data_IF_450315668762
#
_entry.id   IF_450315668762
#
_cell.length_a   1.000
_cell.length_b   1.000
_cell.length_c   1.000
_cell.angle_alpha   90.00
_cell.angle_beta   90.00
_cell.angle_gamma   90.00
#
_symmetry.space_group_name_H-M   'P 1'
#
loop_
_entity.id
_entity.type
_entity.pdbx_description
1 polymer ?
#
# COMPACT_ATOMS: atom_id res chain seq x y z
N UNK A 1 8.40 24.99 8.88
CA UNK A 1 9.05 23.42 8.22
C UNK A 1 8.61 22.44 8.18
N UNK A 2 8.29 22.04 7.41
CA UNK A 2 8.12 20.62 8.01
C UNK A 2 9.21 19.70 7.62
N UNK A 3 10.03 19.34 8.72
CA UNK A 3 10.92 18.26 9.06
C UNK A 3 11.25 17.45 8.23
N UNK A 4 12.01 16.88 6.82
CA UNK A 4 12.10 15.69 6.33
C UNK A 4 12.35 14.27 7.07
N UNK A 5 11.39 13.94 7.56
CA UNK A 5 11.63 12.80 8.64
C UNK A 5 12.51 12.00 7.98
N UNK A 6 13.62 11.19 8.61
CA UNK A 6 14.68 10.67 7.95
C UNK A 6 13.84 9.32 8.15
N UNK A 7 14.32 8.50 6.54
CA UNK A 7 13.72 7.25 7.19
C UNK A 7 14.40 6.54 6.64
N UNK A 8 14.80 5.28 6.57
CA UNK A 8 15.70 4.22 6.38
C UNK A 8 15.14 3.66 4.99
N UNK A 9 15.74 2.52 4.04
CA UNK A 9 15.09 2.51 3.13
C UNK A 9 15.61 0.94 2.87
N UNK A 10 15.27 -0.10 2.88
CA UNK A 10 15.63 -1.55 3.05
C UNK A 10 15.16 -2.29 1.19
N UNK A 11 15.58 -2.79 0.14
CA UNK A 11 15.48 -2.81 -0.64
C UNK A 11 15.62 -4.42 -1.32
N UNK A 12 14.51 -5.18 -0.74
CA UNK A 12 14.90 -6.24 -1.14
C UNK A 12 14.98 -6.97 -2.77
N UNK A 13 15.91 -7.02 -3.24
CA UNK A 13 15.77 -7.41 -4.58
C UNK A 13 16.73 -8.55 -5.06
N UNK A 14 16.22 -9.35 -6.55
CA UNK A 14 17.52 -10.48 -7.20
C UNK A 14 19.07 -9.84 -7.47
N UNK A 15 19.57 -10.92 -6.84
CA UNK A 15 21.17 -10.53 -7.32
C UNK A 15 21.53 -9.90 -8.57
N UNK A 16 20.96 -10.27 -9.05
CA UNK A 16 20.92 -10.05 -10.67
C UNK A 16 20.47 -9.08 -11.31
N UNK A 17 19.36 -7.99 -10.51
CA UNK A 17 18.56 -7.06 -10.78
C UNK A 17 18.89 -6.26 -11.86
N UNK A 18 20.24 -6.10 -12.08
CA UNK A 18 20.20 -4.86 -13.24
C UNK A 18 20.52 -5.56 -14.37
N UNK A 19 20.92 -7.34 -14.41
CA UNK A 19 21.31 -7.94 -15.84
C UNK A 19 19.64 -8.19 -16.17
N UNK A 20 19.02 -8.69 -15.25
CA UNK A 20 17.28 -9.07 -15.66
C UNK A 20 16.60 -7.53 -16.34
N UNK A 21 16.78 -6.56 -15.67
CA UNK A 21 16.22 -4.99 -16.25
C UNK A 21 17.07 -4.79 -17.50
N UNK A 22 18.48 -5.25 -17.58
CA UNK A 22 18.73 -4.65 -19.07
C UNK A 22 18.25 -6.07 -20.37
N UNK A 23 17.83 -6.99 -19.24
CA UNK A 23 17.56 -7.81 -20.40
C UNK A 23 15.40 -7.98 -20.86
N UNK A 24 15.17 -7.09 -20.16
CA UNK A 24 13.87 -6.59 -20.32
C UNK A 24 13.10 -7.70 -19.50
N UNK A 25 14.09 -8.65 -18.55
CA UNK A 25 13.26 -9.96 -17.43
C UNK A 25 12.39 -9.47 -17.02
N UNK A 26 11.17 -9.75 -16.47
CA UNK A 26 10.35 -9.54 -15.38
C UNK A 26 11.19 -10.26 -13.55
N UNK A 27 10.85 -9.00 -13.29
CA UNK A 27 11.21 -9.62 -11.55
C UNK A 27 10.39 -8.35 -10.52
N UNK A 28 10.55 -9.18 -9.06
CA UNK A 28 9.89 -8.42 -8.24
C UNK A 28 11.06 -7.78 -7.23
N UNK A 29 10.73 -6.63 -6.83
CA UNK A 29 11.28 -5.95 -6.05
C UNK A 29 10.46 -5.39 -4.79
N UNK A 30 10.74 -6.26 -3.31
CA UNK A 30 10.58 -5.27 -2.29
C UNK A 30 10.97 -4.68 -1.68
N UNK A 31 9.87 -3.01 -1.08
CA UNK A 31 10.50 -2.11 -0.90
C UNK A 31 10.40 -1.58 0.29
N UNK A 32 11.02 -1.60 2.05
CA UNK A 32 10.82 -1.81 3.22
C UNK A 32 10.84 -0.13 3.36
N UNK A 33 10.57 0.46 4.19
CA UNK A 33 10.41 2.15 4.97
C UNK A 33 10.59 1.77 6.14
N UNK A 34 11.40 2.89 6.96
CA UNK A 34 11.69 2.55 8.28
C UNK A 34 11.70 3.83 8.62
N UNK A 35 10.94 4.18 9.82
CA UNK A 35 11.11 5.62 10.90
C UNK A 35 12.50 4.90 11.88
N UNK A 36 13.11 5.53 11.58
CA UNK A 36 14.14 5.14 12.37
C UNK A 36 14.57 5.60 13.67
N UNK A 37 13.85 6.75 14.36
CA UNK A 37 13.71 7.01 15.70
C UNK A 37 12.16 6.19 16.44
N UNK A 38 11.07 5.78 15.43
CA UNK A 38 10.52 4.53 16.42
C UNK A 38 11.02 3.11 15.92
N UNK A 39 11.47 3.13 14.53
CA UNK A 39 11.61 1.71 14.49
C UNK A 39 10.57 1.03 13.92
N UNK A 40 9.33 2.05 13.74
CA UNK A 40 8.40 1.80 12.94
C UNK A 40 8.71 1.09 11.11
N UNK A 41 7.91 0.41 10.59
CA UNK A 41 7.73 0.17 9.12
C UNK A 41 6.63 0.92 8.91
N UNK A 42 6.98 2.36 8.21
CA UNK A 42 6.08 2.97 7.71
C UNK A 42 5.66 2.72 6.32
N UNK A 43 5.97 2.21 5.64
CA UNK A 43 5.95 1.40 4.12
C UNK A 43 6.14 0.38 3.71
N UNK A 44 5.19 -0.44 3.26
CA UNK A 44 6.13 -1.64 2.75
C UNK A 44 5.27 -1.87 1.31
N UNK A 45 6.60 -2.14 0.07
CA UNK A 45 5.96 -1.82 -1.62
C UNK A 45 6.35 -2.66 -2.12
N UNK A 46 5.58 -3.96 -2.96
CA UNK A 46 5.72 -4.75 -3.77
C UNK A 46 5.92 -4.57 -4.97
N UNK A 47 7.33 -4.05 -5.92
CA UNK A 47 7.18 -3.32 -7.67
C UNK A 47 7.52 -4.47 -8.12
N UNK A 48 6.78 -4.48 -9.34
CA UNK A 48 7.34 -5.53 -10.39
C UNK A 48 7.06 -4.17 -11.83
N UNK A 49 7.89 -4.11 -12.41
CA UNK A 49 8.25 -2.49 -13.38
C UNK A 49 7.95 -2.87 -14.56
N UNK A 50 7.93 -3.93 -15.01
CA UNK A 50 7.60 -4.55 -16.35
C UNK A 50 6.05 -4.66 -16.64
N UNK A 51 5.32 -5.49 -15.01
CA UNK A 51 3.55 -5.74 -15.34
C UNK A 51 2.95 -4.44 -15.61
N UNK A 52 2.27 -5.23 -17.40
CA UNK A 52 1.21 -4.84 -17.21
C UNK A 52 -0.17 -4.66 -16.39
N UNK A 53 -0.82 -3.54 -16.23
CA UNK A 53 -1.52 -3.38 -15.21
C UNK A 53 -2.66 -2.83 -15.92
N UNK A 54 -3.99 -3.38 -15.69
CA UNK A 54 -5.40 -3.02 -16.25
C UNK A 54 -5.76 -1.65 -15.77
N UNK A 55 -6.15 -0.98 -16.04
CA UNK A 55 -6.49 0.48 -15.87
C UNK A 55 -7.79 0.10 -15.13
N UNK A 56 -8.45 0.87 -14.25
CA UNK A 56 -9.75 1.21 -13.68
C UNK A 56 -10.53 1.94 -14.62
N UNK A 57 -11.74 1.66 -15.23
CA UNK A 57 -12.65 2.69 -16.15
C UNK A 57 -13.51 3.26 -15.23
N UNK A 58 -14.32 3.98 -15.52
CA UNK A 58 -15.68 5.10 -15.25
C UNK A 58 -16.37 3.61 -14.41
N UNK A 59 -16.93 2.58 -15.39
CA UNK A 59 -17.55 1.52 -14.92
C UNK A 59 -17.43 0.70 -13.84
N UNK A 60 -15.72 0.38 -14.15
CA UNK A 60 -14.84 -0.28 -12.58
C UNK A 60 -15.27 0.38 -11.55
N UNK A 61 -14.91 1.54 -11.35
CA UNK A 61 -15.21 2.71 -10.36
C UNK A 61 -15.99 2.57 -9.87
N UNK A 62 -17.18 2.49 -10.33
CA UNK A 62 -18.47 2.93 -9.77
C UNK A 62 -18.77 1.22 -9.23
N UNK A 63 -18.12 0.06 -9.45
CA UNK A 63 -18.54 -0.82 -9.55
C UNK A 63 -17.65 -1.09 -7.77
N UNK A 64 -16.33 -0.94 -8.10
CA UNK A 64 -15.48 -0.83 -6.99
C UNK A 64 -16.04 -0.32 -5.74
N UNK A 65 -16.49 1.00 -6.12
CA UNK A 65 -16.84 1.85 -4.59
C UNK A 65 -17.94 0.86 -3.95
N UNK A 66 -19.15 0.03 -4.48
CA UNK A 66 -20.02 -0.84 -4.22
C UNK A 66 -19.22 -2.32 -3.51
N UNK A 67 -18.28 -2.13 -4.16
CA UNK A 67 -17.89 -3.56 -3.81
C UNK A 67 -17.37 -3.57 -2.42
N UNK A 68 -17.92 -4.40 -1.05
CA UNK A 68 -17.10 -4.46 0.45
C UNK A 68 -16.20 -5.42 -0.10
N UNK A 69 -15.70 -6.40 -0.82
CA UNK A 69 -14.46 -7.30 -0.73
C UNK A 69 -13.26 -6.55 -0.88
N UNK A 70 -13.05 -5.19 -1.40
CA UNK A 70 -11.86 -4.39 -1.55
C UNK A 70 -11.24 -4.43 0.14
N UNK A 71 -12.48 -3.62 1.24
CA UNK A 71 -12.45 -2.98 2.27
C UNK A 71 -11.72 -4.83 3.02
N UNK A 72 -12.66 -5.70 2.84
CA UNK A 72 -12.56 -6.56 3.62
C UNK A 72 -10.75 -7.25 3.66
N UNK A 73 -11.00 -7.36 2.31
CA UNK A 73 -9.50 -7.66 1.73
C UNK A 73 -8.30 -6.71 2.75
N UNK A 74 -8.90 -5.40 2.33
CA UNK A 74 -7.75 -4.57 3.33
C UNK A 74 -7.55 -4.88 4.96
N UNK A 75 -9.17 -4.81 5.38
CA UNK A 75 -8.75 -5.22 6.80
C UNK A 75 -8.28 -6.16 7.06
N UNK A 76 -8.37 -7.71 6.76
CA UNK A 76 -7.89 -9.21 6.75
C UNK A 76 -6.25 -8.86 6.32
N UNK A 77 -5.83 -8.16 5.62
CA UNK A 77 -4.58 -7.45 5.73
C UNK A 77 -3.68 -7.02 7.01
N UNK A 78 -4.33 -5.86 7.24
CA UNK A 78 -3.98 -5.41 8.62
C UNK A 78 -4.09 -6.14 9.64
N UNK A 79 -5.17 -6.93 10.06
CA UNK A 79 -5.40 -7.99 11.57
C UNK A 79 -4.67 -8.81 10.96
N UNK A 80 -5.28 -9.74 10.02
CA UNK A 80 -4.22 -10.89 9.63
C UNK A 80 -2.55 -11.73 9.88
N UNK A 81 -2.49 -10.50 9.02
CA UNK A 81 -1.30 -10.15 8.04
C UNK A 81 -0.32 -10.02 8.73
N UNK A 82 -0.53 -8.80 9.15
CA UNK A 82 0.26 -7.87 9.95
C UNK A 82 0.04 -7.74 11.36
N UNK A 83 -0.60 -8.85 11.63
CA UNK A 83 -1.18 -8.78 13.09
C UNK A 83 -1.78 -7.15 14.15
N UNK A 84 -2.12 -6.39 13.42
CA UNK A 84 -3.00 -5.53 14.35
C UNK A 84 -3.96 -5.85 14.89
N UNK A 85 -3.35 -4.93 15.96
CA UNK A 85 -4.79 -5.43 17.42
C UNK A 85 -5.58 -4.42 17.37
N UNK A 86 -5.21 -3.00 17.72
CA UNK A 86 -5.88 -1.92 17.39
C UNK A 86 -7.12 -2.03 16.57
N UNK A 87 -8.33 -1.42 17.25
CA UNK A 87 -9.62 -1.79 16.92
C UNK A 87 -9.73 -0.74 16.05
N UNK A 88 -9.90 -0.93 14.27
CA UNK A 88 -10.38 -0.42 13.50
C UNK A 88 -11.92 0.74 13.53
N UNK A 89 -11.62 1.77 13.43
CA UNK A 89 -12.96 2.79 13.86
C UNK A 89 -13.49 2.85 12.71
N UNK A 90 -12.55 3.45 11.30
CA UNK A 90 -13.53 3.34 10.26
C UNK A 90 -12.33 2.92 9.12
N UNK A 91 -13.21 2.44 7.92
CA UNK A 91 -12.55 1.97 6.68
C UNK A 91 -13.34 2.54 5.66
N UNK A 92 -12.36 2.57 4.39
CA UNK A 92 -13.05 3.65 3.34
C UNK A 92 -12.11 3.33 1.98
N UNK A 93 -12.64 3.59 1.50
CA UNK A 93 -12.16 3.86 -0.31
C UNK A 93 -11.44 5.26 -0.47
N UNK A 94 -10.17 5.29 -0.68
CA UNK A 94 -9.97 6.55 -1.41
C UNK A 94 -9.76 6.51 -2.91
N UNK A 95 -10.38 6.91 -3.09
CA UNK A 95 -10.59 6.80 -4.83
C UNK A 95 -9.72 8.12 -5.32
N UNK A 96 -9.07 7.87 -6.44
CA UNK A 96 -7.98 9.29 -6.82
C UNK A 96 -7.91 8.53 -8.37
N UNK A 97 -8.05 9.52 -9.05
CA UNK A 97 -7.55 9.62 -10.90
C UNK A 97 -6.16 8.65 -11.14
N UNK A 98 -5.52 9.08 -10.29
CA UNK A 98 -4.15 8.90 -10.27
C UNK A 98 -4.35 6.87 -9.68
N UNK A 99 -4.91 6.54 -9.14
CA UNK A 99 -5.49 5.20 -8.85
C UNK A 99 -5.73 4.24 -10.04
N UNK A 100 -6.66 4.78 -10.51
CA UNK A 100 -7.56 4.17 -11.78
C UNK A 100 -6.95 4.26 -12.62
N UNK A 101 -5.45 5.51 -12.92
CA UNK A 101 -5.00 4.80 -14.37
C UNK A 101 -3.63 3.86 -14.35
N UNK A 102 -3.68 3.80 -12.73
CA UNK A 102 -2.68 2.87 -12.28
C UNK A 102 -3.20 1.09 -11.71
N UNK A 103 -4.57 1.24 -12.02
CA UNK A 103 -5.01 -0.19 -11.95
C UNK A 103 -5.19 -0.70 -10.63
N UNK A 104 -4.85 0.48 -9.53
CA UNK A 104 -5.12 0.28 -7.85
C UNK A 104 -6.68 0.54 -6.93
N UNK A 105 -6.71 -0.02 -6.38
CA UNK A 105 -7.65 0.41 -5.15
C UNK A 105 -7.00 0.78 -3.85
N UNK A 106 -7.12 1.62 -3.64
CA UNK A 106 -6.45 2.08 -2.26
C UNK A 106 -7.47 2.46 -1.03
N UNK A 107 -7.51 1.59 0.15
CA UNK A 107 -8.08 1.59 1.25
C UNK A 107 -7.11 1.95 2.64
N UNK A 108 -7.95 3.26 3.01
CA UNK A 108 -7.70 4.02 4.21
C UNK A 108 -8.28 3.38 5.55
N UNK A 109 -7.76 2.92 6.34
CA UNK A 109 -8.23 2.41 7.88
C UNK A 109 -7.84 3.70 8.76
N UNK A 110 -8.79 3.73 9.99
CA UNK A 110 -8.34 4.42 10.74
C UNK A 110 -8.76 3.65 11.80
N UNK A 111 -7.45 3.80 12.93
CA UNK A 111 -7.58 3.06 13.92
C UNK A 111 -8.13 4.35 15.01
N UNK A 112 -8.93 3.30 15.99
CA UNK A 112 -8.97 4.14 17.02
C UNK A 112 -8.27 5.16 18.07
N UNK A 113 -6.64 4.77 18.20
CA UNK A 113 -5.89 5.95 18.43
C UNK A 113 -5.70 7.16 17.39
N UNK A 114 -6.42 7.42 16.42
CA UNK A 114 -5.72 8.26 15.46
C UNK A 114 -4.26 7.88 14.51
N UNK A 115 -3.92 6.78 14.98
CA UNK A 115 -3.49 6.51 13.57
C UNK A 115 -4.12 5.81 12.69
N UNK A 116 -3.14 5.29 10.90
CA UNK A 116 -4.08 4.51 10.08
C UNK A 116 -2.71 4.10 9.12
N UNK A 117 -3.28 2.63 8.53
CA UNK A 117 -3.00 2.24 7.44
C UNK A 117 -3.70 2.53 5.94
N UNK A 118 -2.89 2.48 5.09
CA UNK A 118 -3.15 2.94 3.85
C UNK A 118 -2.95 1.55 2.66
N UNK A 119 -3.96 0.58 2.47
CA UNK A 119 -3.51 -0.82 1.78
C UNK A 119 -3.88 0.04 -0.18
N UNK A 120 -3.41 -0.35 -0.52
CA UNK A 120 -2.70 -0.08 -1.93
C UNK A 120 -3.00 -1.24 -2.89
N UNK A 121 -4.02 -1.89 -3.37
CA UNK A 121 -4.66 -3.26 -3.99
C UNK A 121 -4.15 -3.10 -5.54
N UNK A 122 -4.05 -4.04 -5.70
CA UNK A 122 -4.02 -4.11 -7.61
C UNK A 122 -5.64 -4.77 -7.92
N UNK A 123 -6.04 -4.09 -8.81
CA UNK A 123 -6.97 -4.83 -9.65
C UNK A 123 -6.94 -5.39 -10.56
N UNK A 124 -7.86 -6.93 -10.83
CA UNK A 124 -8.53 -6.68 -9.90
C UNK A 124 -8.84 -7.62 -8.85
N UNK A 125 -7.39 -8.07 -9.30
CA UNK A 125 -6.99 -9.34 -7.88
C UNK A 125 -7.05 -9.41 -6.35
N UNK A 126 -7.21 -7.89 -6.00
CA UNK A 126 -7.20 -7.51 -4.42
C UNK A 126 -5.19 -7.74 -4.22
N UNK A 127 -4.48 -8.06 -4.67
CA UNK A 127 -3.04 -8.30 -4.18
C UNK A 127 -3.11 -6.80 -3.65
N UNK A 128 -2.11 -7.86 -2.15
CA UNK A 128 -1.26 -5.77 -1.90
C UNK A 128 -0.01 -5.68 -2.82
N UNK A 129 -0.02 -4.43 -3.17
CA UNK A 129 1.19 -3.87 -3.55
C UNK A 129 1.55 -3.15 -2.30
N UNK A 130 0.88 -2.12 -2.19
CA UNK A 130 1.72 -0.86 -0.98
C UNK A 130 0.86 -1.15 0.71
N UNK A 131 1.52 -1.14 1.59
CA UNK A 131 0.64 -0.96 3.18
C UNK A 131 1.71 0.20 3.21
N UNK A 132 0.87 1.17 3.69
CA UNK A 132 1.58 2.92 4.26
C UNK A 132 0.67 2.62 5.67
N UNK A 133 2.04 3.50 6.68
CA UNK A 133 0.95 3.32 7.93
C UNK A 133 1.54 4.48 8.46
N UNK A 134 0.94 5.38 8.84
CA UNK A 134 0.58 6.66 9.69
C UNK A 134 0.51 6.75 11.15
N UNK A 135 1.33 7.44 11.87
CA UNK A 135 1.40 7.59 13.24
C UNK A 135 0.34 8.47 13.10
N UNK A 136 -0.63 8.69 14.76
CA UNK A 136 -1.25 9.59 14.78
C UNK A 136 -0.76 10.62 15.08
N UNK A 137 -1.53 11.56 15.17
CA UNK A 137 -0.95 13.46 15.13
C UNK A 137 -0.27 13.46 16.77
N UNK A 138 0.46 13.63 16.96
CA UNK A 138 0.74 14.24 18.61
C UNK A 138 -0.63 15.70 18.81
N UNK A 139 -1.31 15.65 19.89
CA UNK A 139 -1.85 16.47 20.09
C UNK A 139 -1.26 17.83 20.33
N UNK A 140 -1.02 18.85 20.00
CA UNK A 140 -0.12 19.94 19.94
C UNK A 140 -0.46 20.27 21.07
#
# INVERSE_FOLDING_TARGET
>A
MLSKKKTWMVIFTPYKTNTLRGQGKEFWQYTVIIDPSTRTVVDTTAANFSLTRTPINAEAAIAIQKDATWINEATKIVTDRQGETRKIATASLTDTDVNNKRGMVAVKMLLEDGSSYTAELRYPDQTLRCLIYEEAEAAK
#
